data_IF_946682577641
#
_entry.id   IF_946682577641
#
_cell.length_a   1.000
_cell.length_b   1.000
_cell.length_c   1.000
_cell.angle_alpha   90.00
_cell.angle_beta   90.00
_cell.angle_gamma   90.00
#
_symmetry.space_group_name_H-M   'P 1'
#
loop_
_entity.id
_entity.type
_entity.pdbx_description
1 polymer ?
#
# COMPACT_ATOMS: atom_id res chain seq x y z
N UNK A 1 20.81 -1.59 2.30
CA UNK A 1 19.37 -1.41 3.39
C UNK A 1 19.06 -2.08 4.61
N UNK A 2 17.73 -1.57 5.24
CA UNK A 2 17.17 -2.16 5.87
C UNK A 2 15.87 -2.16 5.36
N UNK A 3 15.25 -3.30 6.29
CA UNK A 3 13.91 -4.08 5.48
C UNK A 3 12.88 -2.76 5.22
N UNK A 4 12.77 -1.85 5.90
CA UNK A 4 12.26 -0.53 5.82
C UNK A 4 12.32 0.23 4.93
N UNK A 5 13.48 0.91 4.68
CA UNK A 5 14.07 1.22 3.20
C UNK A 5 13.70 0.96 1.62
N UNK A 6 13.35 -1.03 2.00
CA UNK A 6 12.99 -1.35 1.01
C UNK A 6 11.34 -1.40 0.66
N UNK A 7 10.97 -1.09 1.90
CA UNK A 7 9.15 -1.44 2.05
C UNK A 7 8.93 0.22 1.07
N UNK A 8 9.37 1.33 2.12
CA UNK A 8 9.41 2.29 1.66
C UNK A 8 9.42 2.83 0.15
N UNK A 9 10.43 2.34 -0.58
CA UNK A 9 10.33 1.95 -1.96
C UNK A 9 9.59 1.26 -3.13
N UNK A 10 9.15 0.47 -1.91
CA UNK A 10 8.15 -0.23 -2.58
C UNK A 10 6.43 0.36 -2.40
N UNK A 11 6.05 0.73 -1.31
CA UNK A 11 4.95 1.09 -1.19
C UNK A 11 5.15 2.81 -0.10
N UNK A 12 5.43 3.92 -0.64
CA UNK A 12 4.87 5.38 -0.23
C UNK A 12 4.22 5.86 0.76
N UNK A 13 3.40 5.94 1.24
CA UNK A 13 2.19 7.35 1.46
C UNK A 13 2.26 8.25 0.94
N UNK A 14 3.18 9.33 0.44
CA UNK A 14 3.16 10.53 -0.31
C UNK A 14 3.33 10.25 -1.64
N UNK A 15 3.70 8.73 -2.33
CA UNK A 15 3.59 8.74 -3.74
C UNK A 15 2.72 8.05 -4.01
N UNK A 16 1.73 7.19 -3.18
CA UNK A 16 0.24 7.06 -3.04
C UNK A 16 -0.49 8.11 -2.75
N UNK A 17 -0.67 9.21 -2.42
CA UNK A 17 -1.19 10.35 -2.20
C UNK A 17 -1.37 11.27 -3.48
N UNK A 18 0.38 11.30 -4.28
CA UNK A 18 0.18 12.01 -5.23
C UNK A 18 -0.43 11.23 -6.26
N UNK A 19 -0.08 9.93 -6.73
CA UNK A 19 -1.18 9.71 -7.67
C UNK A 19 -2.20 9.31 -7.66
N UNK A 20 -2.71 9.20 -6.42
CA UNK A 20 -4.30 8.47 -6.22
C UNK A 20 -4.67 10.37 -6.63
N UNK A 21 -4.39 11.36 -6.27
CA UNK A 21 -4.66 12.91 -6.27
C UNK A 21 -4.97 13.29 -7.52
N UNK A 22 -4.47 12.47 -8.82
CA UNK A 22 -3.51 12.61 -9.98
C UNK A 22 -5.30 12.96 -10.67
N UNK A 23 -5.56 13.77 -11.82
CA UNK A 23 -7.03 14.37 -12.70
C UNK A 23 -7.27 12.62 -13.33
N UNK A 24 -6.51 12.66 -13.68
CA UNK A 24 -6.59 11.73 -15.32
C UNK A 24 -6.84 10.13 -14.62
N UNK A 25 -6.28 9.60 -13.32
CA UNK A 25 -6.13 8.27 -12.78
C UNK A 25 -4.87 7.43 -13.49
N UNK A 26 -4.39 7.49 -14.78
CA UNK A 26 -3.56 7.07 -15.29
C UNK A 26 -2.48 6.97 -14.44
N UNK A 27 -1.89 7.82 -13.22
CA UNK A 27 -0.63 8.05 -12.28
C UNK A 27 -0.89 6.94 -11.85
N UNK A 28 -2.29 6.32 -11.23
CA UNK A 28 -2.88 5.82 -10.06
C UNK A 28 -2.40 4.19 -10.72
N UNK A 29 -3.18 4.04 -12.03
CA UNK A 29 -2.67 2.90 -12.74
C UNK A 29 -1.37 2.59 -12.60
N UNK A 30 -0.31 3.14 -12.87
CA UNK A 30 0.83 3.41 -12.81
C UNK A 30 1.40 2.94 -11.72
N UNK A 31 1.26 3.62 -10.37
CA UNK A 31 1.48 3.72 -9.54
C UNK A 31 1.23 1.84 -8.80
N UNK A 32 -0.61 1.72 -9.30
CA UNK A 32 -0.91 0.23 -8.59
C UNK A 32 0.04 -1.17 -9.59
N UNK A 33 0.45 -0.78 -10.73
CA UNK A 33 1.04 -1.63 -11.55
C UNK A 33 3.10 -1.62 -10.67
N UNK A 34 3.38 -0.75 -10.58
CA UNK A 34 4.91 -0.50 -10.21
C UNK A 34 4.55 -1.67 -8.81
N UNK A 35 3.80 -1.35 -7.52
CA UNK A 35 4.09 -1.89 -6.48
C UNK A 35 3.99 -3.13 -6.64
N UNK A 36 2.31 -3.87 -7.30
CA UNK A 36 2.42 -5.23 -7.63
C UNK A 36 3.29 -5.93 -8.36
N UNK A 37 4.26 -5.21 -9.45
CA UNK A 37 5.62 -5.46 -9.86
C UNK A 37 6.86 -5.93 -9.32
N UNK A 38 6.72 -4.76 -7.94
CA UNK A 38 7.60 -4.85 -7.12
C UNK A 38 7.65 -5.74 -6.15
N UNK A 39 6.65 -6.44 -5.62
CA UNK A 39 6.12 -6.97 -4.74
C UNK A 39 6.40 -8.80 -5.14
N UNK A 40 5.91 -8.72 -6.46
CA UNK A 40 6.19 -10.62 -6.77
C UNK A 40 7.63 -10.78 -7.57
N UNK A 41 8.44 -9.23 -7.82
CA UNK A 41 9.55 -9.24 -8.33
C UNK A 41 10.79 -10.40 -7.38
N UNK A 42 10.71 -9.97 -6.28
CA UNK A 42 12.11 -11.13 -5.50
C UNK A 42 11.41 -12.69 -5.85
N UNK A 43 9.99 -13.33 -6.30
CA UNK A 43 9.45 -14.51 -6.27
C UNK A 43 9.65 -15.01 -7.68
N UNK A 44 9.62 -14.23 -8.61
CA UNK A 44 9.83 -14.38 -10.26
C UNK A 44 10.43 -15.86 -10.55
N UNK A 45 11.69 -15.78 -9.87
CA UNK A 45 12.50 -17.65 -9.78
C UNK A 45 12.10 -18.50 -8.51
N UNK A 46 11.04 -17.87 -7.51
CA UNK A 46 10.84 -18.91 -6.57
C UNK A 46 9.59 -19.85 -6.39
N UNK A 47 8.72 -18.90 -7.21
CA UNK A 47 7.17 -19.30 -7.30
C UNK A 47 7.06 -19.85 -9.25
N UNK A 48 6.03 -21.35 -8.86
CA UNK A 48 5.21 -21.03 -10.31
C UNK A 48 4.65 -20.12 -10.70
N UNK A 49 4.40 -19.91 -12.00
CA UNK A 49 3.55 -18.76 -12.44
C UNK A 49 2.20 -18.76 -11.78
N UNK A 50 1.45 -19.66 -11.75
CA UNK A 50 0.06 -19.87 -10.82
C UNK A 50 0.46 -19.13 -9.63
N UNK A 51 1.60 -19.73 -8.61
CA UNK A 51 1.47 -19.02 -7.39
C UNK A 51 1.99 -18.02 -7.72
N UNK A 52 2.44 -17.05 -8.66
CA UNK A 52 2.54 -15.84 -8.79
C UNK A 52 1.32 -14.93 -9.10
N UNK A 53 0.73 -15.52 -9.91
CA UNK A 53 -0.78 -14.70 -10.29
C UNK A 53 -1.76 -14.61 -8.99
N UNK A 54 -1.53 -15.81 -8.01
CA UNK A 54 -2.34 -16.11 -6.46
C UNK A 54 -1.91 -15.20 -5.91
N UNK A 55 -0.14 -14.77 -5.83
CA UNK A 55 0.35 -13.88 -4.92
C UNK A 55 -0.10 -12.12 -5.00
N UNK A 56 -0.05 -11.85 -6.62
CA UNK A 56 -0.43 -10.95 -6.93
C UNK A 56 -1.96 -10.30 -6.86
N UNK A 57 -2.67 -11.50 -7.18
CA UNK A 57 -4.36 -10.80 -7.06
C UNK A 57 -4.66 -10.69 -5.39
N UNK A 58 -3.78 -11.30 -4.53
CA UNK A 58 -3.93 -10.95 -2.77
C UNK A 58 -3.70 -9.71 -2.66
N UNK A 59 -2.36 -9.30 -3.22
CA UNK A 59 -2.05 -7.90 -2.80
C UNK A 59 -3.24 -6.94 -3.81
N UNK A 60 -3.98 -6.90 -5.24
CA UNK A 60 -4.43 -6.45 -5.69
C UNK A 60 -6.20 -6.10 -4.77
N UNK A 61 -6.43 -7.49 -4.13
CA UNK A 61 -7.48 -7.03 -2.90
C UNK A 61 -6.85 -6.02 -2.47
N UNK A 62 -5.55 -6.12 -1.55
CA UNK A 62 -5.46 -5.51 -0.22
C UNK A 62 -4.70 -3.77 -1.20
N UNK A 63 -4.88 -3.90 -1.82
CA UNK A 63 -4.61 -2.46 -2.45
C UNK A 63 -6.48 -2.05 -2.75
N UNK A 64 -7.16 -2.53 -3.14
CA UNK A 64 -8.24 -2.22 -3.51
C UNK A 64 -8.84 -1.54 -1.96
N UNK A 65 -9.04 -2.46 -0.68
CA UNK A 65 -9.44 -1.83 0.36
C UNK A 65 -8.67 -0.57 1.03
N UNK A 66 -7.10 -0.22 0.41
CA UNK A 66 -6.69 1.02 0.70
C UNK A 66 -7.51 1.44 0.17
N UNK A 67 -8.01 1.86 -1.51
CA UNK A 67 -8.56 2.59 -1.97
C UNK A 67 -10.15 2.64 -1.49
N UNK A 68 -10.54 1.79 -1.24
CA UNK A 68 -11.87 1.78 -0.20
C UNK A 68 -12.19 2.85 0.96
N UNK A 69 -10.84 2.70 1.16
CA UNK A 69 -10.78 3.38 2.82
C UNK A 69 -9.66 4.77 2.96
N UNK A 70 -9.55 5.05 1.38
CA UNK A 70 -9.60 6.48 0.99
C UNK A 70 -10.47 7.45 0.85
N UNK A 71 -10.65 8.79 1.87
CA UNK A 71 -11.22 9.27 1.61
C UNK A 71 -11.63 10.30 0.10
N UNK A 72 -12.55 10.70 -0.64
CA UNK A 72 -12.83 11.83 -1.31
C UNK A 72 -12.27 12.76 -1.35
N UNK A 73 -12.24 13.32 -0.33
CA UNK A 73 -11.39 14.65 0.02
C UNK A 73 -10.33 14.06 0.50
N UNK A 74 -9.31 14.09 0.10
CA UNK A 74 -7.48 13.42 0.59
C UNK A 74 -7.04 14.41 1.37
N UNK A 75 -7.83 15.83 1.47
CA UNK A 75 -6.90 16.97 2.29
C UNK A 75 -6.85 16.73 3.97
N UNK A 76 -8.12 15.86 3.99
CA UNK A 76 -8.62 15.57 5.85
C UNK A 76 -7.01 14.32 6.11
N UNK A 77 -6.11 13.90 4.92
CA UNK A 77 -5.08 13.12 5.51
C UNK A 77 -4.03 13.96 6.08
N UNK A 78 -3.97 15.20 5.75
CA UNK A 78 -2.51 16.32 5.59
C UNK A 78 -3.14 17.40 6.76
N UNK A 79 -4.15 17.16 7.05
CA UNK A 79 -4.70 18.34 8.12
C UNK A 79 -4.24 18.12 9.29
N UNK A 80 -3.67 19.03 9.97
CA UNK A 80 -3.53 19.26 11.60
C UNK A 80 -4.49 19.54 12.23
N UNK A 81 -5.08 18.44 13.63
CA UNK A 81 -5.74 18.93 15.07
C UNK A 81 -5.14 19.55 15.82
N UNK A 82 -6.02 20.33 16.64
CA UNK A 82 -5.72 21.13 17.73
C UNK A 82 -5.82 20.07 18.66
N UNK A 83 -4.70 19.44 19.74
CA UNK A 83 -5.08 18.52 20.58
C UNK A 83 -5.88 19.47 21.55
N UNK A 84 -6.23 20.56 21.96
CA UNK A 84 -6.86 21.05 23.05
C UNK A 84 -8.36 21.79 23.19
N UNK A 85 -8.99 21.23 21.48
CA UNK A 85 -10.35 22.05 21.51
C UNK A 85 -11.26 20.71 21.48
N UNK A 86 -12.44 21.99 21.60
CA UNK A 86 -14.01 20.72 21.72
C UNK A 86 -14.03 20.53 19.96
N UNK A 87 -13.46 19.46 19.63
CA UNK A 87 -13.55 18.91 18.37
C UNK A 87 -14.96 19.16 17.79
N UNK A 88 -15.23 19.97 16.52
CA UNK A 88 -16.76 19.72 15.62
C UNK A 88 -17.08 18.07 15.42
N UNK A 89 -17.90 17.83 14.86
CA UNK A 89 -18.57 16.59 14.63
C UNK A 89 -17.94 16.49 13.23
N UNK A 90 -17.69 17.33 12.35
CA UNK A 90 -16.78 17.42 10.83
C UNK A 90 -15.37 17.26 11.31
N UNK A 91 -14.75 17.64 12.11
CA UNK A 91 -13.40 17.40 12.71
C UNK A 91 -13.36 16.21 12.89
N UNK A 92 -14.58 15.59 13.97
CA UNK A 92 -14.67 13.99 14.20
C UNK A 92 -14.82 13.00 13.10
N UNK A 93 -15.40 13.48 12.17
CA UNK A 93 -15.45 12.69 10.97
C UNK A 93 -14.12 12.50 10.57
N UNK A 94 -13.54 13.73 10.22
CA UNK A 94 -12.13 13.65 9.72
C UNK A 94 -11.10 12.74 10.36
N UNK A 95 -10.91 13.00 11.48
CA UNK A 95 -10.10 11.90 12.40
C UNK A 95 -10.42 10.49 11.73
N UNK A 96 -11.79 10.08 12.27
CA UNK A 96 -11.81 9.13 11.90
C UNK A 96 -12.15 8.39 10.29
N UNK A 97 -12.11 8.93 9.24
CA UNK A 97 -11.58 9.01 7.75
C UNK A 97 -10.01 8.68 7.72
N UNK A 98 -9.23 9.71 8.42
CA UNK A 98 -8.09 9.40 8.46
C UNK A 98 -7.46 8.17 9.57
N UNK A 99 -8.34 7.87 10.61
CA UNK A 99 -7.60 6.81 10.73
C UNK A 99 -7.99 5.35 10.71
N UNK A 100 -8.92 5.51 9.55
CA UNK A 100 -9.59 4.51 8.78
C UNK A 100 -8.37 4.17 7.64
N UNK A 101 -8.17 5.26 6.91
CA UNK A 101 -7.20 5.36 5.66
C UNK A 101 -5.94 4.91 6.55
N UNK A 102 -5.46 5.19 7.41
CA UNK A 102 -3.97 5.01 7.59
C UNK A 102 -3.87 3.46 8.79
N UNK A 103 -4.75 3.19 8.77
CA UNK A 103 -4.83 1.57 9.56
C UNK A 103 -4.55 0.29 8.07
N UNK A 104 -5.76 1.05 7.21
CA UNK A 104 -5.46 0.24 6.06
C UNK A 104 -4.46 -0.03 5.31
N UNK A 105 -3.63 1.35 5.49
CA UNK A 105 -1.87 1.61 4.87
C UNK A 105 -1.10 1.01 5.64
N UNK A 106 -1.03 0.75 6.79
CA UNK A 106 -0.15 0.31 7.31
C UNK A 106 -0.53 -1.21 7.39
N UNK A 107 -1.83 -1.99 7.37
CA UNK A 107 -2.07 -3.25 6.92
C UNK A 107 -1.24 -3.98 5.91
N UNK A 108 -1.65 -2.76 4.61
CA UNK A 108 -0.80 -3.22 3.53
C UNK A 108 0.88 -3.01 3.30
N UNK A 109 1.44 -2.16 4.23
CA UNK A 109 2.60 -1.84 4.66
C UNK A 109 3.07 -3.24 5.33
N UNK A 110 2.80 -3.65 6.25
CA UNK A 110 2.78 -4.78 7.37
C UNK A 110 2.67 -5.86 5.83
N UNK A 111 2.28 -6.34 5.22
CA UNK A 111 2.01 -7.03 3.84
C UNK A 111 3.26 -7.26 3.08
N UNK A 112 3.50 -5.66 2.66
CA UNK A 112 4.79 -5.56 1.58
C UNK A 112 5.98 -6.16 2.94
N UNK A 113 5.84 -5.79 4.03
CA UNK A 113 7.24 -6.04 4.73
C UNK A 113 7.59 -7.79 4.50
N UNK A 114 6.29 -8.21 5.33
CA UNK A 114 5.82 -9.95 5.28
C UNK A 114 7.12 -10.44 3.64
N UNK A 115 6.41 -9.95 2.40
CA UNK A 115 6.56 -10.42 1.43
C UNK A 115 8.10 -10.09 1.20
N UNK A 116 8.98 -9.08 1.65
CA UNK A 116 10.10 -8.83 1.43
C UNK A 116 11.05 -9.76 2.16
N UNK A 117 10.86 -9.61 3.90
CA UNK A 117 11.40 -10.59 4.24
C UNK A 117 11.21 -12.38 4.66
N UNK A 118 9.77 -12.18 3.37
CA UNK A 118 9.48 -14.35 2.99
C UNK A 118 10.18 -14.23 2.04
N UNK A 119 10.68 -13.99 1.24
CA UNK A 119 11.18 -14.06 -0.20
C UNK A 119 12.73 -14.50 0.26
N UNK A 120 13.56 -13.92 1.46
CA UNK A 120 14.52 -14.51 1.83
C UNK A 120 14.95 -16.61 2.01
N UNK A 121 13.54 -16.35 2.50
CA UNK A 121 13.68 -18.23 2.65
C UNK A 121 13.07 -18.95 2.09
N UNK A 122 12.82 -18.71 0.84
CA UNK A 122 12.76 -19.78 -0.49
C UNK A 122 13.88 -19.65 -1.23
N UNK A 123 13.96 -21.02 -2.07
CA UNK A 123 15.46 -21.85 -2.75
C UNK A 123 14.98 -20.96 -4.33
N UNK A 124 15.65 -21.07 -4.57
CA UNK A 124 15.46 -20.91 -6.59
C UNK A 124 14.71 -22.34 -6.76
N UNK A 125 13.77 -21.86 -7.63
CA UNK A 125 13.09 -22.92 -8.14
C UNK A 125 14.52 -23.77 -9.46
N UNK A 126 14.72 -24.75 -8.76
CA UNK A 126 15.71 -25.61 -9.53
C UNK A 126 14.74 -25.67 -11.01
N UNK A 127 15.31 -25.45 -12.04
CA UNK A 127 14.87 -25.60 -13.49
C UNK A 127 14.79 -27.01 -13.63
N UNK A 128 13.89 -27.51 -13.59
CA UNK A 128 13.76 -29.34 -14.06
C UNK A 128 13.61 -29.58 -15.67
#
# INVERSE_FOLDING_TARGET
MTSNAVVDNILSRDAYLAAYKSKNGEDFIHYREHVLSELIRPYKRRLFPTQLSALRERFEVSLQELVDATPDDTEVLERDFEENSSLSLEEQRDLVQRAHFENAFEKLRENVLWVVKSSKYLPAVANI
#
